data_IF_916048580456
#
_entry.id   IF_916048580456
#
_cell.length_a   1.000
_cell.length_b   1.000
_cell.length_c   1.000
_cell.angle_alpha   90.00
_cell.angle_beta   90.00
_cell.angle_gamma   90.00
#
_symmetry.space_group_name_H-M   'P 1'
#
loop_
_entity.id
_entity.type
_entity.pdbx_description
1 polymer ?
#
# COMPACT_ATOMS: atom_id res chain seq x y z
N UNK A 1 -15.88 0.14 2.53
CA UNK A 1 -16.21 1.73 2.90
C UNK A 1 -15.90 2.93 2.23
N UNK A 2 -16.47 3.54 2.71
CA UNK A 2 -17.15 5.09 2.15
C UNK A 2 -15.32 5.82 1.85
N UNK A 3 -14.56 5.79 2.22
CA UNK A 3 -13.17 6.62 2.04
C UNK A 3 -13.49 7.80 2.50
N UNK A 4 -13.91 8.44 2.82
CA UNK A 4 -14.04 10.43 3.43
C UNK A 4 -13.21 10.49 4.24
N UNK A 5 -12.26 9.83 5.18
CA UNK A 5 -11.66 10.24 5.68
C UNK A 5 -10.00 9.76 4.82
N UNK A 6 -9.03 10.28 5.52
CA UNK A 6 -7.55 9.93 5.83
C UNK A 6 -7.06 10.58 4.42
N UNK A 7 -5.82 10.50 4.01
CA UNK A 7 -4.90 11.34 3.44
C UNK A 7 -4.36 10.48 1.98
N UNK A 8 -4.76 9.20 2.23
CA UNK A 8 -4.26 8.11 0.76
C UNK A 8 -5.26 8.74 -0.18
N UNK A 9 -4.31 8.15 -1.50
CA UNK A 9 -5.37 8.15 -2.67
C UNK A 9 -6.52 7.23 -3.01
N UNK A 10 -7.60 7.65 -3.22
CA UNK A 10 -8.63 7.08 -3.74
C UNK A 10 -8.63 6.40 -5.38
N UNK A 11 -8.89 4.81 -5.26
CA UNK A 11 -8.88 4.30 -6.43
C UNK A 11 -9.87 3.07 -6.41
N UNK A 12 -9.99 3.08 -7.76
CA UNK A 12 -11.65 2.18 -8.46
C UNK A 12 -11.66 0.35 -7.57
N UNK A 13 -11.02 -0.04 -7.52
CA UNK A 13 -10.53 -1.69 -7.21
C UNK A 13 -9.68 -1.87 -6.33
N UNK A 14 -9.27 -3.32 -5.76
CA UNK A 14 -8.52 -3.75 -4.53
C UNK A 14 -7.11 -3.87 -5.96
N UNK A 15 -7.36 -4.42 -6.64
CA UNK A 15 -6.50 -4.94 -8.00
C UNK A 15 -5.72 -3.17 -8.18
N UNK A 16 -6.45 -2.22 -8.31
CA UNK A 16 -5.89 -0.89 -8.64
C UNK A 16 -5.04 -0.42 -7.12
N UNK A 17 -5.37 -1.02 -5.92
CA UNK A 17 -4.68 -0.18 -4.75
C UNK A 17 -3.44 -1.29 -4.96
N UNK A 18 -2.99 -3.00 -5.24
CA UNK A 18 -2.07 -3.29 -5.79
C UNK A 18 -1.29 -2.83 -6.98
N UNK A 19 -1.43 -2.52 -7.94
CA UNK A 19 -0.74 -1.14 -9.10
C UNK A 19 -0.29 -0.06 -8.55
N UNK A 20 -1.12 0.46 -7.52
CA UNK A 20 -0.62 1.72 -6.93
C UNK A 20 0.34 1.72 -6.24
N UNK A 21 0.36 0.74 -5.03
CA UNK A 21 1.71 -0.13 -4.53
C UNK A 21 2.85 -0.19 -5.29
N UNK A 22 2.69 -0.56 -6.09
CA UNK A 22 3.70 -1.09 -7.03
C UNK A 22 3.85 0.19 -7.73
N UNK A 23 3.83 0.79 -8.12
CA UNK A 23 3.83 1.97 -8.88
C UNK A 23 4.72 3.12 -7.82
N UNK A 24 4.02 3.84 -6.74
CA UNK A 24 4.96 4.29 -5.78
C UNK A 24 5.81 3.17 -5.07
N UNK A 25 6.04 1.99 -4.93
CA UNK A 25 7.14 1.39 -4.44
C UNK A 25 8.33 1.18 -5.35
N UNK A 26 7.86 1.31 -6.80
CA UNK A 26 8.97 1.40 -7.49
C UNK A 26 9.71 2.71 -7.89
N UNK A 27 9.18 3.33 -7.62
CA UNK A 27 9.74 4.63 -7.79
C UNK A 27 10.89 4.73 -6.10
N UNK A 28 10.69 4.41 -5.19
CA UNK A 28 11.05 4.17 -4.25
C UNK A 28 12.35 3.92 -4.26
N UNK A 29 12.34 2.84 -4.93
CA UNK A 29 13.27 1.15 -5.38
C UNK A 29 14.29 1.92 -6.17
N UNK A 30 13.95 2.69 -7.04
CA UNK A 30 14.55 3.58 -7.99
C UNK A 30 15.46 5.14 -7.08
N UNK A 31 15.30 5.14 -6.17
CA UNK A 31 16.28 6.11 -5.34
C UNK A 31 17.06 5.53 -4.80
N UNK A 32 18.29 6.09 -4.62
CA UNK A 32 19.47 5.47 -4.15
C UNK A 32 19.84 5.71 -2.94
N UNK A 33 19.27 6.64 -2.23
CA UNK A 33 18.95 7.39 -0.93
C UNK A 33 17.61 6.23 -0.06
N UNK A 34 16.43 5.49 -0.21
CA UNK A 34 15.92 5.21 0.42
C UNK A 34 16.20 4.16 0.33
N UNK A 35 15.99 3.29 2.09
CA UNK A 35 16.28 1.57 2.26
C UNK A 35 15.17 0.84 2.71
N UNK A 36 14.06 1.40 1.97
CA UNK A 36 12.70 0.76 2.12
C UNK A 36 11.70 1.61 2.49
N UNK A 37 10.71 0.84 2.64
CA UNK A 37 9.51 1.37 3.26
C UNK A 37 8.42 0.57 4.27
N UNK A 38 7.02 1.37 4.67
CA UNK A 38 6.17 0.58 5.32
C UNK A 38 5.04 1.15 4.77
N UNK A 39 4.22 0.02 4.33
CA UNK A 39 2.72 0.13 4.45
C UNK A 39 1.98 0.59 5.73
N UNK A 40 1.40 2.40 5.48
CA UNK A 40 0.16 2.35 6.60
C UNK A 40 -1.47 1.88 5.91
N UNK A 41 -1.68 0.95 6.76
CA UNK A 41 -1.66 -0.02 7.90
C UNK A 41 -2.31 -0.88 7.68
N UNK A 42 -2.13 -2.56 8.59
CA UNK A 42 -1.96 -3.62 8.89
C UNK A 42 -3.64 -4.20 8.65
N UNK A 43 -4.89 -3.12 9.47
CA UNK A 43 -5.80 -3.49 9.44
C UNK A 43 -6.99 -1.76 8.79
N UNK A 44 -7.64 -2.21 7.98
CA UNK A 44 -8.35 -0.90 7.86
C UNK A 44 -9.73 -0.46 9.28
N UNK A 45 -9.68 1.09 8.77
CA UNK A 45 -10.38 1.05 10.21
C UNK A 45 -11.65 0.66 10.12
N UNK A 46 -12.10 1.03 12.02
CA UNK A 46 -13.20 0.51 12.42
C UNK A 46 -14.54 2.00 12.52
N UNK A 47 -15.37 2.28 11.46
CA UNK A 47 -16.20 3.47 11.11
C UNK A 47 -16.94 3.24 13.03
N UNK A 48 -17.19 2.43 13.87
CA UNK A 48 -17.99 2.69 14.62
C UNK A 48 -17.30 2.63 15.94
N UNK A 49 -15.86 2.74 16.23
CA UNK A 49 -14.52 3.31 17.02
C UNK A 49 -14.73 4.74 16.91
N UNK A 50 -15.25 5.19 17.90
CA UNK A 50 -15.29 7.15 18.30
C UNK A 50 -14.24 7.53 18.43
N UNK A 51 -13.23 6.58 19.43
CA UNK A 51 -12.48 7.16 19.90
C UNK A 51 -10.75 7.52 19.29
N UNK A 52 -10.98 7.15 17.69
CA UNK A 52 -9.89 7.49 16.63
C UNK A 52 -10.22 8.73 16.60
N UNK A 53 -9.10 9.44 16.21
CA UNK A 53 -8.95 10.71 15.07
C UNK A 53 -10.09 10.89 13.95
N UNK A 54 -10.58 11.37 13.42
CA UNK A 54 -11.65 11.58 12.35
C UNK A 54 -10.99 11.08 11.19
N UNK A 55 -9.73 11.30 11.34
CA UNK A 55 -9.14 10.84 9.57
C UNK A 55 -8.94 9.08 9.77
N UNK A 56 -9.08 8.54 11.03
CA UNK A 56 -9.03 7.37 11.32
C UNK A 56 -10.21 6.85 11.25
N UNK A 57 -11.17 7.01 10.66
CA UNK A 57 -12.63 6.33 10.79
C UNK A 57 -13.53 5.24 10.08
N UNK A 58 -13.04 5.83 8.55
CA UNK A 58 -14.06 5.63 7.52
C UNK A 58 -12.92 4.82 6.51
N UNK A 59 -11.87 4.81 6.17
CA UNK A 59 -10.78 4.48 5.42
C UNK A 59 -10.53 3.09 5.10
N UNK A 60 -10.28 2.86 3.76
CA UNK A 60 -9.82 1.34 3.35
C UNK A 60 -8.60 1.62 3.03
N UNK A 61 -7.95 1.63 4.51
CA UNK A 61 -6.61 1.65 4.57
C UNK A 61 -5.37 0.20 4.90
N UNK A 62 -5.92 -0.89 4.93
CA UNK A 62 -5.92 -1.74 5.48
C UNK A 62 -5.34 -2.93 4.31
N UNK A 63 -4.33 -3.79 4.45
CA UNK A 63 -3.79 -5.33 3.85
C UNK A 63 -5.17 -5.57 4.22
N UNK A 64 -5.53 -6.07 5.41
CA UNK A 64 -6.83 -6.59 5.65
C UNK A 64 -8.09 -6.22 6.41
N UNK A 65 -9.46 -6.29 5.97
CA UNK A 65 -10.78 -5.78 6.14
C UNK A 65 -10.52 -5.52 7.78
N UNK A 66 -11.35 -4.88 8.13
CA UNK A 66 -12.05 -5.05 9.96
C UNK A 66 -12.17 -6.34 10.66
N UNK A 67 -12.66 -7.86 9.53
CA UNK A 67 -12.76 -8.85 9.87
C UNK A 67 -11.75 -9.18 9.94
N UNK A 68 -10.26 -9.03 9.59
CA UNK A 68 -9.15 -9.74 9.50
C UNK A 68 -9.31 -10.90 7.77
N UNK A 69 -10.20 -10.51 6.90
CA UNK A 69 -10.08 -10.88 5.46
C UNK A 69 -8.86 -10.53 4.88
N UNK A 70 -8.05 -10.57 4.22
CA UNK A 70 -6.84 -10.29 2.97
C UNK A 70 -7.30 -9.57 2.16
N UNK A 71 -7.12 -8.70 1.91
CA UNK A 71 -7.27 -8.25 0.15
C UNK A 71 -6.09 -8.79 -0.72
N UNK A 72 -6.65 -9.94 -1.13
CA UNK A 72 -5.99 -11.02 -2.33
C UNK A 72 -5.70 -10.29 -3.49
N UNK A 73 -6.54 -9.04 -4.21
CA UNK A 73 -5.80 -8.78 -5.28
C UNK A 73 -4.89 -7.45 -4.92
N UNK A 74 -5.06 -6.77 -3.68
CA UNK A 74 -3.78 -5.92 -3.60
C UNK A 74 -2.84 -6.95 -3.44
N UNK A 75 -2.78 -7.66 -2.05
CA UNK A 75 -1.81 -8.55 -1.18
C UNK A 75 -0.93 -9.56 -2.24
N UNK A 76 -1.33 -9.72 -3.71
CA UNK A 76 -1.01 -10.58 -4.90
C UNK A 76 -0.18 -9.33 -5.36
N UNK A 77 -0.08 -8.21 -5.51
CA UNK A 77 0.97 -7.70 -6.50
C UNK A 77 2.31 -7.02 -5.24
N UNK A 78 1.38 -6.56 -3.90
CA UNK A 78 2.20 -6.34 -2.87
C UNK A 78 3.37 -7.68 -2.69
N UNK A 79 3.21 -8.77 -2.87
CA UNK A 79 3.90 -10.08 -3.02
C UNK A 79 4.81 -10.14 -3.74
N UNK A 80 4.23 -9.82 -5.58
CA UNK A 80 4.71 -10.03 -6.27
C UNK A 80 5.99 -8.76 -6.78
N UNK A 81 5.92 -7.56 -6.16
CA UNK A 81 6.76 -5.95 -5.93
C UNK A 81 7.88 -7.03 -5.13
N UNK A 82 7.52 -7.43 -3.59
CA UNK A 82 8.18 -7.66 -2.59
C UNK A 82 9.48 -8.82 -3.00
N UNK A 83 8.97 -9.86 -3.76
CA UNK A 83 9.71 -11.21 -4.03
C UNK A 83 10.92 -10.44 -4.91
N UNK A 84 10.57 -9.96 -5.83
CA UNK A 84 11.86 -8.87 -6.25
C UNK A 84 12.37 -7.75 -6.13
N UNK A 85 12.45 -7.27 -5.08
CA UNK A 85 12.92 -6.09 -4.92
C UNK A 85 14.52 -5.57 -5.46
N UNK A 86 14.92 -7.19 -5.06
CA UNK A 86 16.77 -6.86 -4.94
C UNK A 86 17.29 -6.97 -6.19
N UNK A 87 16.15 -7.60 -7.25
CA UNK A 87 16.64 -7.46 -8.71
C UNK A 87 15.93 -6.40 -9.17
N UNK A 88 14.94 -5.74 -9.00
CA UNK A 88 14.47 -4.75 -9.54
C UNK A 88 15.60 -3.45 -9.14
N UNK A 89 15.98 -3.35 -7.62
CA UNK A 89 17.43 -2.39 -7.30
C UNK A 89 18.59 -2.63 -8.37
N UNK A 90 18.58 -3.60 -8.86
CA UNK A 90 19.99 -4.56 -9.89
C UNK A 90 19.50 -3.73 -10.57
N UNK A 91 18.45 -4.04 -11.42
CA UNK A 91 17.78 -3.36 -12.96
C UNK A 91 17.87 -1.95 -12.44
N UNK A 92 17.53 -1.05 -11.60
CA UNK A 92 17.41 0.55 -11.70
C UNK A 92 19.25 1.06 -11.96
N UNK A 93 19.52 0.13 -11.04
CA UNK A 93 20.85 1.01 -10.58
C UNK A 93 21.72 0.79 -11.98
N UNK A 94 21.43 -0.47 -13.17
CA UNK A 94 22.01 -0.62 -14.17
C UNK A 94 21.38 0.38 -15.07
N UNK A 95 20.54 0.47 -15.58
CA UNK A 95 19.76 1.76 -16.36
C UNK A 95 19.84 3.49 -16.20
N UNK A 96 20.55 3.65 -15.16
CA UNK A 96 21.08 5.14 -14.62
C UNK A 96 22.73 4.79 -14.31
N UNK A 97 23.40 3.90 -15.04
CA UNK A 97 24.77 4.01 -15.09
C UNK A 97 24.77 5.15 -16.96
#
# INVERSE_FOLDING_TARGET
MPNYSGAGWIVRTQKDRGLFYQNFTLALLESKNCVGFHWFKYQDNDPSNLKTDPSDRDANNGIVTLGYSLYSDLTEKMKELNTNVYQLIVFFDQRNK
#
